data_IF_029724524654
#
_entry.id   IF_029724524654
#
_cell.length_a   1.000
_cell.length_b   1.000
_cell.length_c   1.000
_cell.angle_alpha   90.00
_cell.angle_beta   90.00
_cell.angle_gamma   90.00
#
_symmetry.space_group_name_H-M   'P 1'
#
loop_
_entity.id
_entity.type
_entity.pdbx_description
1 polymer ?
#
# COMPACT_ATOMS: atom_id res chain seq x y z
N UNK A 1 5.65 31.80 9.17
CA UNK A 1 5.13 30.63 9.69
C UNK A 1 4.05 29.85 8.78
N UNK A 2 4.48 28.72 8.30
CA UNK A 2 3.40 27.62 7.33
C UNK A 2 2.56 27.12 8.00
N UNK A 3 0.86 27.68 8.14
CA UNK A 3 -0.19 27.08 8.72
C UNK A 3 -0.37 25.83 7.60
N UNK A 4 -0.08 24.90 8.44
CA UNK A 4 -0.90 23.61 7.08
C UNK A 4 -2.35 23.05 8.01
N UNK A 5 -3.46 23.16 6.98
CA UNK A 5 -4.67 22.57 7.39
C UNK A 5 -4.55 21.51 6.46
N UNK A 6 -4.83 20.30 7.17
CA UNK A 6 -4.80 19.72 6.04
C UNK A 6 -6.19 18.50 6.73
N UNK A 7 -7.05 18.48 6.13
CA UNK A 7 -8.73 17.49 6.43
C UNK A 7 -7.71 16.18 7.51
N UNK A 8 -8.89 16.35 8.44
CA UNK A 8 -8.74 14.57 9.49
C UNK A 8 -8.74 13.75 8.48
N UNK A 9 -7.73 12.34 8.50
CA UNK A 9 -8.33 11.02 7.90
C UNK A 9 -9.66 10.83 8.15
N UNK A 10 -10.64 10.09 7.19
CA UNK A 10 -12.05 9.43 7.84
C UNK A 10 -11.89 8.26 8.66
N UNK A 11 -12.88 8.08 9.35
CA UNK A 11 -12.76 7.36 10.60
C UNK A 11 -12.70 5.99 10.23
N UNK A 12 -13.07 5.42 8.90
CA UNK A 12 -12.27 3.85 8.13
C UNK A 12 -11.08 3.75 8.21
N UNK A 13 -10.09 4.73 7.70
CA UNK A 13 -8.55 4.77 7.50
C UNK A 13 -7.43 4.72 9.20
N UNK A 14 -8.85 4.81 10.22
CA UNK A 14 -8.31 5.30 11.17
C UNK A 14 -8.61 3.31 12.12
N UNK A 15 -6.94 3.17 13.20
CA UNK A 15 -7.52 2.21 13.95
C UNK A 15 -7.00 2.37 15.41
N UNK A 16 -7.13 2.10 16.45
CA UNK A 16 -7.02 2.85 17.88
C UNK A 16 -6.02 1.23 18.20
N UNK A 17 -5.06 2.00 18.76
CA UNK A 17 -4.16 1.36 19.60
C UNK A 17 -3.42 1.46 20.91
N UNK A 18 -3.56 0.90 21.81
CA UNK A 18 -3.07 1.38 23.15
C UNK A 18 -3.32 2.95 23.43
N UNK A 19 -4.94 3.39 23.13
CA UNK A 19 -5.52 4.49 23.56
C UNK A 19 -4.72 5.33 22.65
N UNK A 20 -3.89 5.25 21.64
CA UNK A 20 -3.66 6.39 20.21
C UNK A 20 -4.37 5.50 19.10
N UNK A 21 -4.95 6.73 17.98
CA UNK A 21 -5.23 6.94 16.84
C UNK A 21 -4.63 6.83 15.48
N UNK A 22 -3.94 5.90 15.01
CA UNK A 22 -3.19 5.74 14.36
C UNK A 22 -4.08 5.49 12.86
N UNK A 23 -3.09 5.24 11.72
CA UNK A 23 -4.10 5.10 10.52
C UNK A 23 -3.62 3.58 10.31
N UNK A 24 -4.74 3.01 9.68
CA UNK A 24 -5.15 1.50 9.13
C UNK A 24 -3.61 1.62 8.18
N UNK A 25 -3.54 -0.08 8.39
CA UNK A 25 -2.05 -0.06 7.88
C UNK A 25 -2.28 -0.07 5.99
N UNK A 26 -3.46 -0.60 5.52
CA UNK A 26 -3.87 -0.06 4.36
C UNK A 26 -3.70 1.31 4.06
N UNK A 27 -4.77 2.01 4.65
CA UNK A 27 -4.08 3.75 4.47
C UNK A 27 -2.85 3.81 4.27
N UNK A 28 -1.94 3.88 5.30
CA UNK A 28 -0.62 4.20 5.65
C UNK A 28 0.01 3.68 4.36
N UNK A 29 0.09 2.49 3.82
CA UNK A 29 0.67 2.53 2.69
C UNK A 29 0.11 2.96 1.67
N UNK A 30 -1.26 3.30 1.41
CA UNK A 30 -1.55 4.13 0.27
C UNK A 30 -0.99 5.52 0.26
N UNK A 31 -0.85 6.17 1.54
CA UNK A 31 -0.45 7.28 1.43
C UNK A 31 1.17 7.74 1.70
N UNK A 32 1.74 6.29 1.90
CA UNK A 32 3.08 5.98 2.11
C UNK A 32 3.83 6.78 0.74
N UNK A 33 4.41 7.87 0.83
CA UNK A 33 5.22 8.37 -0.09
C UNK A 33 6.01 7.30 -1.00
N UNK A 34 6.61 7.23 -2.36
CA UNK A 34 7.57 6.27 -2.60
C UNK A 34 9.03 6.34 -2.30
N UNK A 35 9.35 7.58 -1.86
CA UNK A 35 10.99 7.85 -1.17
C UNK A 35 10.66 6.59 0.55
N UNK A 36 9.39 6.45 0.89
CA UNK A 36 9.55 5.69 2.59
C UNK A 36 9.92 3.81 1.75
N UNK A 37 9.50 3.60 0.51
CA UNK A 37 10.17 2.79 -0.10
C UNK A 37 11.54 1.93 -0.35
N UNK A 38 12.24 3.26 -0.51
CA UNK A 38 13.41 3.39 -1.02
C UNK A 38 13.99 3.10 0.29
N UNK A 39 13.71 4.39 1.44
CA UNK A 39 15.01 4.34 2.78
C UNK A 39 14.38 3.08 3.21
N UNK A 40 13.36 3.06 3.97
CA UNK A 40 12.32 2.06 4.47
C UNK A 40 12.46 0.68 4.17
N UNK A 41 13.25 0.15 3.27
CA UNK A 41 12.66 -0.85 2.38
C UNK A 41 12.08 -2.27 3.16
N UNK A 42 12.88 -2.46 4.48
CA UNK A 42 12.91 -3.40 5.16
C UNK A 42 11.35 -3.62 6.16
N UNK A 43 11.26 -2.39 6.39
CA UNK A 43 9.98 -1.84 7.15
C UNK A 43 8.28 -1.59 6.47
N UNK A 44 8.83 -1.46 5.09
CA UNK A 44 8.24 -1.58 4.16
C UNK A 44 7.81 -2.73 3.57
N UNK A 45 8.21 -4.03 3.34
CA UNK A 45 8.17 -5.21 3.37
C UNK A 45 7.50 -6.13 4.58
N UNK A 46 8.00 -5.62 5.86
CA UNK A 46 7.33 -6.31 6.95
C UNK A 46 6.09 -5.93 6.99
N UNK A 47 5.31 -4.46 6.79
CA UNK A 47 4.49 -3.96 6.71
C UNK A 47 3.51 -4.98 5.53
N UNK A 48 4.00 -4.82 4.41
CA UNK A 48 3.58 -5.32 3.41
C UNK A 48 3.32 -6.68 3.75
N UNK A 49 4.08 -7.59 4.41
CA UNK A 49 3.63 -8.85 5.07
C UNK A 49 2.42 -9.09 5.73
N UNK A 50 2.28 -8.17 6.52
CA UNK A 50 1.01 -8.07 7.48
C UNK A 50 -0.16 -8.04 6.75
N UNK A 51 -0.39 -7.10 5.78
CA UNK A 51 -1.51 -7.42 5.03
C UNK A 51 -2.14 -8.92 4.66
N UNK A 52 -3.25 -9.42 4.68
CA UNK A 52 -3.74 -10.69 4.58
C UNK A 52 -4.31 -10.85 3.02
N UNK A 53 -5.39 -9.64 2.96
CA UNK A 53 -5.66 -10.18 1.47
C UNK A 53 -5.57 -8.28 0.53
N UNK A 54 -6.36 -8.08 -0.01
CA UNK A 54 -6.36 -7.40 -1.29
C UNK A 54 -7.52 -5.91 -0.90
N UNK A 55 -8.72 -6.93 -0.48
CA UNK A 55 -10.05 -5.72 0.09
C UNK A 55 -9.95 -4.96 0.33
N UNK A 56 -9.38 -4.77 1.80
CA UNK A 56 -9.61 -3.55 2.32
C UNK A 56 -8.70 -2.24 1.87
N UNK A 57 -7.48 -2.59 0.97
CA UNK A 57 -6.60 -2.37 -0.22
C UNK A 57 -7.39 -1.53 -1.10
N UNK A 58 -8.20 -2.79 -2.07
CA UNK A 58 -8.88 -2.13 -3.25
C UNK A 58 -9.89 -1.58 -3.02
N UNK A 59 -10.92 -1.58 -1.75
CA UNK A 59 -11.92 -0.31 -1.24
C UNK A 59 -11.40 0.86 -1.27
N UNK A 60 -10.37 0.89 -0.99
CA UNK A 60 -9.41 2.54 -0.76
C UNK A 60 -8.87 3.14 -2.71
N UNK A 61 -8.01 2.35 -3.10
CA UNK A 61 -7.69 2.59 -4.22
C UNK A 61 -8.86 2.96 -5.18
N UNK A 62 -10.04 2.06 -5.21
CA UNK A 62 -11.35 2.68 -6.20
C UNK A 62 -11.84 3.49 -5.57
N UNK A 63 -12.41 3.67 -4.87
CA UNK A 63 -12.70 4.81 -4.01
C UNK A 63 -12.29 6.19 -4.06
N UNK A 64 -10.76 6.25 -4.04
CA UNK A 64 -10.01 7.45 -4.59
C UNK A 64 -9.15 7.67 -5.64
N UNK A 65 -10.03 6.71 -6.75
CA UNK A 65 -9.40 6.24 -8.09
C UNK A 65 -7.86 6.47 -8.72
N UNK A 66 -7.12 5.69 -7.41
CA UNK A 66 -5.77 6.10 -7.19
C UNK A 66 -4.86 4.76 -8.14
N UNK A 67 -5.30 5.22 -9.35
CA UNK A 67 -4.70 4.22 -9.81
C UNK A 67 -2.74 4.41 -10.08
N UNK A 68 -2.11 5.34 -9.80
CA UNK A 68 -0.89 5.30 -9.44
C UNK A 68 -0.08 5.00 -8.49
N UNK A 69 -0.94 4.80 -7.51
CA UNK A 69 -0.88 4.01 -5.97
C UNK A 69 -1.06 2.68 -6.05
N UNK A 70 -2.35 2.22 -6.92
CA UNK A 70 -2.11 0.86 -7.01
C UNK A 70 -0.71 0.21 -7.76
N UNK A 71 -0.71 0.84 -8.89
CA UNK A 71 0.64 0.24 -9.71
C UNK A 71 1.84 0.42 -8.65
N UNK A 72 2.35 1.21 -8.24
CA UNK A 72 3.39 1.17 -7.42
C UNK A 72 3.17 -0.13 -6.36
N UNK A 73 1.80 0.10 -5.61
CA UNK A 73 1.65 -1.32 -4.41
C UNK A 73 1.72 -2.62 -4.89
N UNK A 74 1.14 -2.94 -6.19
CA UNK A 74 1.20 -3.80 -7.33
C UNK A 74 2.98 -4.35 -7.50
N UNK A 75 3.50 -3.35 -7.91
CA UNK A 75 4.93 -3.67 -7.80
C UNK A 75 5.72 -3.67 -6.57
N UNK A 76 5.52 -3.35 -5.57
CA UNK A 76 5.52 -3.53 -4.07
C UNK A 76 5.58 -4.56 -3.87
N UNK A 77 4.70 -5.35 -3.71
CA UNK A 77 3.73 -6.66 -3.74
C UNK A 77 4.82 -7.84 -4.23
N UNK A 78 4.98 -7.56 -6.09
CA UNK A 78 5.58 -8.46 -5.97
C UNK A 78 6.98 -8.71 -5.99
N UNK A 79 7.37 -7.39 -5.94
CA UNK A 79 9.06 -7.50 -5.15
C UNK A 79 8.95 -8.14 -3.90
N UNK A 80 8.19 -8.20 -2.79
CA UNK A 80 8.20 -8.58 -1.40
C UNK A 80 7.95 -9.92 -1.71
N UNK A 81 7.56 -11.00 -3.17
CA UNK A 81 6.93 -12.28 -3.27
C UNK A 81 5.70 -12.65 -2.98
N UNK A 82 4.92 -11.67 -3.12
CA UNK A 82 3.34 -11.67 -3.43
C UNK A 82 2.82 -11.57 -4.35
N UNK A 83 2.98 -11.93 -5.19
CA UNK A 83 2.61 -11.92 -6.63
C UNK A 83 0.85 -11.93 -7.06
N UNK A 84 0.37 -13.05 -6.23
CA UNK A 84 -1.23 -13.08 -5.93
C UNK A 84 -1.85 -12.30 -5.89
N UNK A 85 -1.18 -10.98 -4.48
CA UNK A 85 -1.61 -9.91 -4.13
C UNK A 85 -1.51 -8.85 -5.00
N UNK A 86 -0.70 -8.71 -6.06
CA UNK A 86 -0.57 -7.46 -6.83
C UNK A 86 -0.99 -8.12 -8.08
N UNK A 87 -1.19 -9.45 -8.51
CA UNK A 87 -2.16 -9.95 -9.94
C UNK A 87 -3.41 -9.06 -9.42
N UNK A 88 -4.05 -9.87 -7.67
CA UNK A 88 -5.27 -9.13 -7.77
C UNK A 88 -5.72 -7.69 -7.65
N UNK A 89 -4.68 -7.16 -6.90
CA UNK A 89 -4.86 -5.96 -7.23
C UNK A 89 -4.92 -5.02 -8.62
N UNK A 90 -3.88 -5.45 -9.74
CA UNK A 90 -3.96 -5.32 -11.12
C UNK A 90 -5.06 -5.82 -11.75
N UNK A 91 -5.62 -7.06 -11.48
CA UNK A 91 -7.08 -7.18 -11.78
C UNK A 91 -8.27 -6.40 -11.89
N UNK A 92 -8.43 -6.52 -10.53
CA UNK A 92 -9.57 -5.29 -10.00
C UNK A 92 -9.60 -3.80 -10.20
N UNK A 93 -8.24 -3.29 -9.91
CA UNK A 93 -8.24 -2.00 -10.69
C UNK A 93 -8.91 -1.54 -12.45
N UNK A 94 -8.21 -2.51 -13.12
CA UNK A 94 -8.58 -2.98 -14.75
C UNK A 94 -9.91 -2.97 -14.77
N UNK A 95 -10.32 -4.24 -14.11
CA UNK A 95 -11.95 -4.61 -14.44
C UNK A 95 -12.84 -2.94 -14.06
N UNK A 96 -12.30 -2.45 -13.02
CA UNK A 96 -12.71 -1.10 -12.74
C UNK A 96 -12.75 0.33 -13.66
N UNK A 97 -11.92 -0.26 -14.80
CA UNK A 97 -12.09 0.82 -16.16
C UNK A 97 -10.54 1.48 -15.64
N UNK A 98 -9.85 1.22 -14.46
CA UNK A 98 -8.50 2.30 -14.48
C UNK A 98 -7.22 1.73 -14.92
N UNK A 99 -6.43 2.36 -15.82
CA UNK A 99 -5.41 2.10 -16.70
C UNK A 99 -4.31 2.20 -15.43
N UNK A 100 -3.80 0.92 -14.85
CA UNK A 100 -2.81 0.59 -14.41
C UNK A 100 -1.18 0.84 -15.04
N UNK A 101 0.12 0.99 -14.26
CA UNK A 101 1.50 0.56 -15.02
C UNK A 101 2.19 0.45 -13.74
N UNK A 102 1.97 -1.00 -13.63
CA UNK A 102 2.97 -1.35 -12.31
C UNK A 102 4.14 -0.93 -12.55
N UNK A 103 4.31 -0.26 -11.18
CA UNK A 103 6.20 0.60 -10.95
C UNK A 103 6.83 -0.44 -9.71
N UNK A 104 7.83 -0.83 -9.65
CA UNK A 104 8.33 -1.08 -8.42
C UNK A 104 8.87 0.12 -7.94
N UNK A 105 8.69 0.41 -6.46
CA UNK A 105 9.64 1.35 -5.74
C UNK A 105 10.75 0.91 -5.31
N UNK A 106 10.87 -0.41 -4.84
CA UNK A 106 12.32 -0.64 -4.28
C UNK A 106 13.34 -0.74 -5.53
N UNK A 107 14.86 -1.11 -4.93
CA UNK A 107 16.02 -0.54 -5.71
C UNK A 107 16.71 -1.97 -5.71
N UNK A 108 16.06 -2.54 -4.64
CA UNK A 108 16.85 -4.27 -4.71
C UNK A 108 15.53 -5.05 -4.53
N UNK A 109 16.06 -6.55 -4.46
CA UNK A 109 15.55 -7.47 -4.29
C UNK A 109 15.28 -7.97 -2.20
N UNK A 110 14.63 -8.72 -1.55
CA UNK A 110 14.76 -8.81 -0.45
C UNK A 110 15.87 -10.04 -0.31
N UNK A 111 16.87 -10.15 0.58
CA UNK A 111 17.73 -10.68 0.56
C UNK A 111 17.09 -12.12 1.46
N UNK A 112 16.09 -12.44 1.78
CA UNK A 112 15.83 -13.56 2.49
C UNK A 112 14.30 -13.59 1.80
N UNK A 113 13.80 -14.83 1.30
CA UNK A 113 12.31 -14.98 0.85
C UNK A 113 11.66 -15.16 2.40
N UNK A 114 10.19 -14.32 2.04
CA UNK A 114 9.72 -13.55 3.40
C UNK A 114 8.36 -14.95 3.06
N UNK A 115 8.08 -15.93 3.87
CA UNK A 115 7.28 -16.76 4.09
C UNK A 115 6.16 -16.15 4.14
N UNK A 116 5.22 -16.22 3.77
CA UNK A 116 3.71 -16.11 3.80
C UNK A 116 2.92 -16.94 4.46
N UNK A 117 2.02 -17.08 5.24
CA UNK A 117 0.87 -18.10 6.25
C UNK A 117 -0.33 -17.90 6.10
#
# INVERSE_FOLDING_TARGET
MFELQAPLPDLSDMVEKDGLRLFSLESALIEASPRYFLHHATDARAAMAMIRDASDLLARLLDGGHSTIAGRLAGAFRNSGRGALADEITRTMSAAGYALRETDPFTDRPAVALSFR
#
